data_IF_229820264114
#
_entry.id   IF_229820264114
#
_cell.length_a   1.000
_cell.length_b   1.000
_cell.length_c   1.000
_cell.angle_alpha   90.00
_cell.angle_beta   90.00
_cell.angle_gamma   90.00
#
_symmetry.space_group_name_H-M   'P 1'
#
loop_
_entity.id
_entity.type
_entity.pdbx_description
1 polymer ?
#
# COMPACT_ATOMS: atom_id res chain seq x y z
N UNK A 1 34.64 26.57 -35.46
CA UNK A 1 34.77 26.32 -33.62
C UNK A 1 33.58 26.86 -33.25
N UNK A 2 32.88 28.13 -33.53
CA UNK A 2 31.96 29.06 -32.43
C UNK A 2 30.74 27.90 -32.40
N UNK A 3 30.17 27.43 -33.15
CA UNK A 3 28.85 26.53 -33.47
C UNK A 3 28.51 25.37 -32.37
N UNK A 4 29.89 24.68 -32.79
CA UNK A 4 29.53 23.29 -32.25
C UNK A 4 30.30 23.24 -30.99
N UNK A 5 30.95 24.10 -30.30
CA UNK A 5 31.30 24.39 -28.88
C UNK A 5 29.53 24.68 -28.38
N UNK A 6 29.00 25.59 -29.13
CA UNK A 6 27.42 26.17 -28.53
C UNK A 6 26.33 25.27 -28.66
N UNK A 7 26.35 24.70 -29.90
CA UNK A 7 25.57 23.37 -29.41
C UNK A 7 25.74 22.26 -28.50
N UNK A 8 26.98 21.83 -28.43
CA UNK A 8 27.88 20.78 -27.50
C UNK A 8 27.38 21.64 -25.69
N UNK A 9 27.75 22.68 -25.49
CA UNK A 9 26.80 23.34 -24.25
C UNK A 9 25.13 23.36 -23.78
N UNK A 10 24.57 23.58 -25.21
CA UNK A 10 23.16 23.50 -24.99
C UNK A 10 22.71 21.72 -24.62
N UNK A 11 23.64 20.42 -25.31
CA UNK A 11 23.96 18.90 -24.76
C UNK A 11 24.09 19.03 -23.71
N UNK A 12 24.99 19.38 -23.09
CA UNK A 12 25.37 19.30 -21.48
C UNK A 12 24.12 19.55 -20.68
N UNK A 13 23.69 21.11 -20.78
CA UNK A 13 22.20 21.81 -20.25
C UNK A 13 21.59 20.80 -19.60
N UNK A 14 21.27 20.18 -20.95
CA UNK A 14 19.52 19.57 -20.97
C UNK A 14 19.74 17.97 -20.15
N UNK A 15 21.09 17.67 -20.43
CA UNK A 15 21.37 16.73 -19.82
C UNK A 15 21.10 16.68 -18.20
N UNK A 16 22.11 17.95 -18.09
CA UNK A 16 21.70 18.61 -16.76
C UNK A 16 20.34 18.90 -15.59
N UNK A 17 19.64 19.66 -16.98
CA UNK A 17 18.37 19.26 -16.31
C UNK A 17 17.49 18.29 -16.19
N UNK A 18 17.23 17.53 -16.97
CA UNK A 18 17.01 16.12 -16.92
C UNK A 18 17.36 15.13 -15.60
N UNK A 19 18.50 15.44 -15.10
CA UNK A 19 19.26 14.72 -13.97
C UNK A 19 18.82 15.59 -12.85
N UNK A 20 18.63 16.33 -13.14
CA UNK A 20 18.03 17.84 -12.09
C UNK A 20 16.45 16.85 -11.38
N UNK A 21 15.91 16.77 -12.89
CA UNK A 21 14.16 16.42 -13.06
C UNK A 21 13.91 14.63 -12.12
N UNK A 22 15.19 13.75 -12.58
CA UNK A 22 15.37 12.92 -11.88
C UNK A 22 15.46 12.96 -10.17
N UNK A 23 16.43 13.82 -10.10
CA UNK A 23 16.71 13.68 -8.43
C UNK A 23 15.46 14.44 -7.64
N UNK A 24 15.03 15.47 -7.97
CA UNK A 24 13.28 15.88 -7.79
C UNK A 24 12.50 14.94 -7.72
N UNK A 25 12.50 14.32 -8.75
CA UNK A 25 11.56 12.85 -8.54
C UNK A 25 11.81 12.17 -7.35
N UNK A 26 13.37 11.57 -7.09
CA UNK A 26 13.54 10.87 -6.20
C UNK A 26 13.40 11.18 -4.76
N UNK A 27 13.06 12.58 -4.42
CA UNK A 27 13.21 13.33 -2.92
C UNK A 27 11.31 13.54 -2.83
N UNK A 28 10.55 13.36 -3.96
CA UNK A 28 8.80 13.52 -4.16
C UNK A 28 8.29 11.69 -3.66
N UNK A 29 9.02 11.06 -4.02
CA UNK A 29 8.39 9.48 -3.77
C UNK A 29 8.50 9.27 -2.05
N UNK A 30 9.27 9.89 -0.81
CA UNK A 30 8.90 9.66 0.53
C UNK A 30 7.30 10.15 0.92
N UNK A 31 7.43 11.91 0.28
CA UNK A 31 5.92 12.18 0.87
C UNK A 31 5.13 11.71 0.34
N UNK A 32 4.99 10.90 -0.54
CA UNK A 32 3.70 9.35 -0.66
C UNK A 32 3.38 8.67 0.45
N UNK A 33 4.71 8.05 0.74
CA UNK A 33 5.08 6.73 2.05
C UNK A 33 4.36 7.68 3.29
N UNK A 34 4.82 8.86 3.36
CA UNK A 34 4.84 9.37 4.68
C UNK A 34 3.20 10.01 4.57
N UNK A 35 2.46 10.21 3.38
CA UNK A 35 1.00 10.71 3.65
C UNK A 35 0.05 9.40 3.85
N UNK A 36 0.84 8.08 3.05
CA UNK A 36 0.25 6.90 3.40
C UNK A 36 0.17 6.72 5.17
N UNK A 37 1.36 6.40 5.72
CA UNK A 37 1.57 6.26 7.15
C UNK A 37 0.73 6.75 8.16
N UNK A 38 0.79 8.41 7.61
CA UNK A 38 -0.25 9.17 8.52
C UNK A 38 -1.77 8.99 8.74
N UNK A 39 -1.74 8.23 7.20
CA UNK A 39 -3.39 8.09 6.79
C UNK A 39 -4.29 6.90 7.41
N UNK A 40 -3.05 5.65 7.52
CA UNK A 40 -3.12 4.41 8.39
C UNK A 40 -3.40 4.06 9.34
N UNK A 41 -3.21 5.19 10.55
CA UNK A 41 -2.90 5.01 12.04
C UNK A 41 -1.89 4.14 12.45
N UNK A 42 -2.05 3.81 13.56
CA UNK A 42 -1.14 3.02 14.51
C UNK A 42 -1.65 1.46 14.13
N UNK A 43 -0.11 0.61 14.01
CA UNK A 43 -0.80 -0.90 14.03
C UNK A 43 -2.23 -1.67 14.92
N UNK A 44 -2.88 -2.53 14.16
CA UNK A 44 -3.93 -2.69 15.11
C UNK A 44 -2.94 -3.57 16.01
N UNK A 45 -3.48 -3.24 17.58
CA UNK A 45 -2.80 -3.68 18.62
C UNK A 45 -3.78 -4.95 18.94
N UNK A 46 -2.81 -6.36 19.90
CA UNK A 46 -2.98 -7.48 19.76
C UNK A 46 -4.01 -7.37 21.19
N UNK A 47 -4.83 -7.86 21.76
CA UNK A 47 -5.63 -7.34 23.01
C UNK A 47 -6.12 -8.71 23.52
N UNK A 48 -6.35 -8.64 25.11
CA UNK A 48 -6.62 -10.17 25.53
C UNK A 48 -8.50 -9.31 26.40
N UNK A 49 -9.21 -10.31 26.15
CA UNK A 49 -10.68 -10.05 26.59
C UNK A 49 -11.42 -11.25 27.07
N UNK A 50 -11.46 -11.31 28.22
CA UNK A 50 -11.76 -12.71 28.70
C UNK A 50 -11.31 -14.00 28.61
N UNK A 51 -9.89 -13.85 28.26
CA UNK A 51 -8.50 -14.80 28.33
C UNK A 51 -8.57 -15.37 26.77
N UNK A 52 -9.33 -14.66 25.96
CA UNK A 52 -9.17 -14.42 25.01
C UNK A 52 -8.29 -13.61 23.87
N UNK A 53 -7.11 -13.93 23.21
CA UNK A 53 -6.54 -12.98 23.16
C UNK A 53 -6.52 -12.56 21.26
N UNK A 54 -6.85 -11.58 20.73
CA UNK A 54 -7.66 -10.93 19.62
C UNK A 54 -6.98 -10.17 18.68
N UNK A 55 -6.69 -9.98 17.82
CA UNK A 55 -6.39 -8.62 16.88
C UNK A 55 -7.26 -7.64 16.99
N UNK A 56 -7.04 -6.17 17.25
CA UNK A 56 -8.29 -5.13 17.71
C UNK A 56 -7.74 -4.35 16.06
N UNK A 57 -8.44 -4.86 15.38
CA UNK A 57 -8.58 -4.63 13.38
C UNK A 57 -9.24 -3.10 13.26
N UNK A 58 -10.02 -3.18 13.77
CA UNK A 58 -10.92 -1.69 13.59
C UNK A 58 -10.46 -0.46 14.52
N UNK A 59 -9.59 -0.51 15.70
CA UNK A 59 -8.74 -0.01 16.44
C UNK A 59 -9.81 0.76 17.79
N UNK A 60 -11.12 0.06 17.88
CA UNK A 60 -12.23 0.20 18.92
C UNK A 60 -11.94 -0.16 20.78
N UNK A 61 -11.12 -0.96 20.54
CA UNK A 61 -10.69 -1.87 22.26
C UNK A 61 -11.54 -2.53 22.15
N UNK A 62 -12.34 -3.03 21.80
CA UNK A 62 -13.43 -4.23 21.84
C UNK A 62 -13.29 -5.18 21.64
N UNK A 63 -13.70 -6.83 21.82
CA UNK A 63 -13.69 -7.85 21.09
C UNK A 63 -15.14 -7.56 20.55
N UNK A 64 -15.00 -7.22 19.33
CA UNK A 64 -16.56 -7.45 18.17
C UNK A 64 -16.37 -9.14 17.63
N UNK A 65 -17.62 -9.30 17.56
CA UNK A 65 -17.67 -10.58 16.92
C UNK A 65 -16.48 -10.97 15.59
N UNK A 66 -16.58 -10.00 14.65
CA UNK A 66 -15.74 -10.51 13.59
C UNK A 66 -14.32 -10.51 13.88
N UNK A 67 -13.86 -10.47 14.93
CA UNK A 67 -12.39 -10.68 15.48
C UNK A 67 -12.36 -11.96 16.05
N UNK A 68 -13.54 -12.24 16.53
CA UNK A 68 -13.41 -13.64 17.34
C UNK A 68 -13.52 -14.64 16.41
N UNK A 69 -12.33 -15.45 16.41
CA UNK A 69 -11.87 -16.69 15.66
C UNK A 69 -13.12 -17.29 15.83
N UNK A 70 -13.59 -17.90 17.16
CA UNK A 70 -14.26 -18.75 17.71
C UNK A 70 -15.72 -18.73 16.70
N UNK A 71 -16.15 -17.42 16.82
CA UNK A 71 -17.46 -16.92 15.87
C UNK A 71 -17.58 -17.94 14.87
N UNK A 72 -18.77 -18.05 14.38
CA UNK A 72 -19.06 -18.67 12.98
C UNK A 72 -18.07 -17.46 11.71
N UNK A 73 -18.20 -18.21 10.45
CA UNK A 73 -17.75 -16.97 9.24
C UNK A 73 -19.00 -16.22 8.87
N UNK A 74 -20.17 -16.86 9.14
CA UNK A 74 -21.20 -15.99 8.48
C UNK A 74 -21.33 -15.02 9.38
N UNK A 75 -21.08 -15.31 11.11
CA UNK A 75 -21.75 -14.16 11.84
C UNK A 75 -20.29 -13.20 11.97
N UNK A 76 -19.22 -13.83 11.63
CA UNK A 76 -18.12 -12.56 11.45
C UNK A 76 -18.55 -11.71 10.57
N UNK A 77 -18.71 -12.29 9.30
CA UNK A 77 -19.27 -11.91 8.09
C UNK A 77 -20.29 -10.36 8.50
N UNK A 78 -21.61 -10.99 8.81
CA UNK A 78 -22.11 -9.84 9.08
C UNK A 78 -22.17 -8.72 9.82
N UNK A 79 -21.50 -9.50 11.22
CA UNK A 79 -21.10 -8.49 12.02
C UNK A 79 -20.07 -7.09 11.08
N UNK A 80 -18.57 -7.95 10.25
CA UNK A 80 -17.97 -7.14 9.88
C UNK A 80 -18.54 -6.20 8.63
N UNK A 81 -19.81 -6.41 7.97
CA UNK A 81 -20.46 -5.84 6.72
C UNK A 81 -21.39 -4.40 7.60
N UNK A 82 -21.94 -4.99 8.58
CA UNK A 82 -22.69 -4.38 9.23
C UNK A 82 -22.11 -2.89 10.07
N UNK A 83 -20.62 -3.29 10.74
CA UNK A 83 -20.05 -2.17 10.87
C UNK A 83 -19.04 -0.92 9.65
N UNK A 84 -19.26 -1.61 8.00
CA UNK A 84 -18.84 -0.61 7.30
C UNK A 84 -19.82 0.62 6.47
N UNK A 85 -19.20 1.47 6.46
CA UNK A 85 -19.59 2.29 5.12
C UNK A 85 -19.89 1.75 3.60
N UNK A 86 -20.42 2.39 2.69
CA UNK A 86 -20.92 1.85 1.86
C UNK A 86 -19.34 2.22 0.79
N UNK A 87 -18.53 3.39 1.14
CA UNK A 87 -17.18 3.80 0.57
C UNK A 87 -16.39 2.52 0.81
N UNK A 88 -16.21 2.17 2.05
CA UNK A 88 -15.32 1.00 2.44
C UNK A 88 -15.75 -0.86 1.84
N UNK A 89 -17.15 -1.16 1.82
CA UNK A 89 -17.99 -2.25 0.68
C UNK A 89 -17.10 -2.10 -0.55
N UNK A 90 -17.32 -0.88 -0.77
CA UNK A 90 -17.30 -0.50 -2.61
C UNK A 90 -15.56 -0.88 -2.70
N UNK A 91 -14.79 -0.30 -1.88
CA UNK A 91 -13.42 -0.07 -1.75
C UNK A 91 -12.81 -1.86 -1.79
N UNK A 92 -13.48 -2.73 -0.80
CA UNK A 92 -13.62 -4.02 -1.35
C UNK A 92 -13.80 -4.64 -2.19
N UNK A 93 -14.19 -4.36 -3.37
CA UNK A 93 -14.75 -5.06 -4.55
C UNK A 93 -13.58 -4.69 -6.16
N UNK A 94 -12.45 -3.62 -5.37
CA UNK A 94 -11.13 -2.74 -6.60
C UNK A 94 -10.07 -4.31 -6.43
N UNK A 95 -10.04 -5.20 -7.35
CA UNK A 95 -8.94 -5.71 -7.91
C UNK A 95 -8.04 -5.40 -8.54
N UNK A 96 -6.58 -4.79 -8.36
CA UNK A 96 -6.10 -4.42 -8.98
C UNK A 96 -5.23 -5.42 -9.95
N UNK A 97 -4.88 -5.52 -11.10
CA UNK A 97 -4.34 -6.38 -12.00
C UNK A 97 -2.46 -6.43 -11.31
N UNK A 98 -2.22 -7.31 -10.67
CA UNK A 98 -0.86 -7.87 -9.85
C UNK A 98 -0.16 -8.64 -11.06
N UNK A 99 0.67 -7.63 -11.50
CA UNK A 99 1.80 -8.27 -12.45
C UNK A 99 2.83 -9.25 -11.50
N UNK A 100 3.14 -10.39 -11.47
CA UNK A 100 4.11 -11.12 -10.76
C UNK A 100 5.08 -11.27 -11.68
N UNK A 101 6.16 -10.73 -11.37
CA UNK A 101 7.56 -10.92 -12.14
C UNK A 101 7.83 -12.52 -12.02
N UNK A 102 8.06 -13.16 -13.16
CA UNK A 102 8.40 -14.68 -12.89
C UNK A 102 9.71 -14.67 -12.42
N UNK A 103 9.60 -15.76 -11.12
CA UNK A 103 11.00 -16.06 -10.62
C UNK A 103 10.87 -17.64 -10.89
N UNK A 104 12.24 -18.17 -10.57
CA UNK A 104 12.72 -19.40 -11.64
C UNK A 104 11.75 -19.98 -11.10
N UNK A 105 10.93 -20.47 -9.92
CA UNK A 105 10.03 -21.59 -9.75
C UNK A 105 9.05 -21.37 -10.26
N UNK A 106 8.54 -19.98 -10.57
CA UNK A 106 7.70 -20.23 -11.51
C UNK A 106 7.53 -20.33 -13.13
N UNK A 107 8.72 -19.96 -13.58
CA UNK A 107 9.26 -20.44 -15.10
C UNK A 107 8.96 -21.87 -14.90
N UNK A 108 9.39 -22.83 -14.17
CA UNK A 108 9.84 -24.13 -14.13
C UNK A 108 8.36 -24.83 -13.75
N UNK A 109 7.51 -24.22 -13.45
CA UNK A 109 5.90 -25.05 -13.28
C UNK A 109 4.70 -24.88 -14.44
N UNK A 110 5.57 -24.16 -15.43
CA UNK A 110 4.91 -23.87 -16.78
C UNK A 110 5.58 -24.79 -17.69
N UNK A 111 6.96 -25.51 -17.57
CA UNK A 111 7.65 -26.20 -18.58
C UNK A 111 6.90 -27.56 -18.48
#
# INVERSE_FOLDING_TARGET
>A
MGKIVKYGGYGLLTVMFIVALFIANQFFQPYNTLRISLSLGPEPAQLVSQGFTYRDLNKNQRLDVYENSQASTADRVEDLLSQMTLEEKVGQMMHPAITIEPNADLLIFHA
#
